data_IF_288154688952
#
_entry.id   IF_288154688952
#
_cell.length_a   1.000
_cell.length_b   1.000
_cell.length_c   1.000
_cell.angle_alpha   90.00
_cell.angle_beta   90.00
_cell.angle_gamma   90.00
#
_symmetry.space_group_name_H-M   'P 1'
#
loop_
_entity.id
_entity.type
_entity.pdbx_description
1 polymer ?
#
# COMPACT_ATOMS: atom_id res chain seq x y z
N UNK A 1 27.76 16.98 1.88
CA UNK A 1 27.84 15.40 1.98
C UNK A 1 26.53 15.02 2.48
N UNK A 2 25.14 15.27 1.90
CA UNK A 2 23.55 15.12 2.40
C UNK A 2 23.46 13.34 2.77
N UNK A 3 22.97 13.17 4.11
CA UNK A 3 22.14 11.90 5.21
C UNK A 3 21.40 11.04 4.14
N UNK A 4 21.21 11.72 3.12
CA UNK A 4 20.40 10.99 1.66
C UNK A 4 21.25 9.50 1.66
N UNK A 5 22.00 9.90 1.27
CA UNK A 5 23.19 8.47 1.14
C UNK A 5 23.05 7.79 2.08
N UNK A 6 23.53 7.96 3.27
CA UNK A 6 22.90 6.87 4.30
C UNK A 6 21.25 6.33 5.13
N UNK A 7 20.32 7.12 4.49
CA UNK A 7 19.04 6.37 4.72
C UNK A 7 18.53 5.67 3.03
N UNK A 8 19.59 6.02 2.23
CA UNK A 8 19.28 4.86 1.02
C UNK A 8 19.89 3.56 1.68
N UNK A 9 21.14 3.28 2.41
CA UNK A 9 21.23 2.48 3.56
C UNK A 9 20.58 1.85 4.54
N UNK A 10 19.12 2.46 4.43
CA UNK A 10 18.17 1.52 5.48
C UNK A 10 17.81 0.35 4.21
N UNK A 11 18.48 -0.83 4.81
CA UNK A 11 18.03 -2.00 4.34
C UNK A 11 16.53 -2.65 4.41
N UNK A 12 15.57 -2.37 3.74
CA UNK A 12 14.33 -2.86 4.08
C UNK A 12 13.52 -2.31 2.90
N UNK A 13 12.21 -3.00 2.96
CA UNK A 13 10.82 -2.36 2.10
C UNK A 13 10.98 -0.94 2.02
N UNK A 14 11.20 -0.17 3.06
CA UNK A 14 11.08 1.36 3.13
C UNK A 14 11.62 2.18 1.83
N UNK A 15 13.08 1.51 1.54
CA UNK A 15 14.09 2.32 0.44
C UNK A 15 13.41 2.10 -0.87
N UNK A 16 12.36 1.20 -1.45
CA UNK A 16 12.11 1.14 -2.33
C UNK A 16 10.64 1.70 -2.23
N UNK A 17 9.93 2.36 -1.50
CA UNK A 17 8.99 3.09 -1.85
C UNK A 17 9.62 4.85 -1.78
N UNK A 18 10.56 4.90 -0.79
CA UNK A 18 11.15 6.23 -1.04
C UNK A 18 11.67 6.89 -2.44
N UNK A 19 12.42 5.27 -3.00
CA UNK A 19 12.60 5.49 -4.43
C UNK A 19 11.63 5.68 -5.44
N UNK A 20 10.57 4.82 -5.09
CA UNK A 20 9.57 5.39 -6.08
C UNK A 20 8.72 6.88 -5.95
N UNK A 21 8.87 7.17 -4.95
CA UNK A 21 7.47 8.70 -4.77
C UNK A 21 8.70 9.78 -4.97
N UNK A 22 10.14 9.62 -4.84
CA UNK A 22 11.18 10.38 -5.09
C UNK A 22 11.33 10.62 -7.07
N UNK A 23 10.54 10.14 -8.06
CA UNK A 23 10.06 10.18 -9.52
C UNK A 23 9.10 10.70 -9.52
N UNK A 24 8.39 11.28 -8.59
CA UNK A 24 7.52 12.45 -8.69
C UNK A 24 7.26 13.28 -8.17
N UNK A 25 8.01 13.42 -6.86
CA UNK A 25 8.65 14.44 -6.12
C UNK A 25 9.79 14.88 -5.46
N UNK A 26 10.26 15.63 -5.28
CA UNK A 26 11.62 15.82 -4.71
C UNK A 26 11.53 15.32 -3.06
N UNK A 27 11.93 14.57 -2.24
CA UNK A 27 11.53 14.49 -1.09
C UNK A 27 12.70 15.24 -0.26
N UNK A 28 12.75 16.17 1.23
CA UNK A 28 13.85 16.21 1.91
C UNK A 28 13.91 14.71 2.78
N UNK A 29 14.89 15.36 3.79
CA UNK A 29 15.24 14.45 4.48
C UNK A 29 14.16 14.52 5.42
N UNK A 30 14.31 14.90 5.76
CA UNK A 30 12.69 15.20 6.69
C UNK A 30 11.59 14.33 6.61
N UNK A 31 10.83 14.85 5.00
CA UNK A 31 9.53 14.05 4.90
C UNK A 31 9.64 12.84 4.54
N UNK A 32 10.58 12.63 4.37
CA UNK A 32 11.70 10.70 3.90
C UNK A 32 11.25 10.42 5.11
N UNK A 33 11.99 10.77 6.40
CA UNK A 33 11.83 10.41 7.27
C UNK A 33 10.55 10.21 8.36
N UNK A 34 9.67 11.01 7.96
CA UNK A 34 7.98 11.13 8.37
C UNK A 34 7.39 9.93 7.47
N UNK A 35 8.03 9.83 6.26
CA UNK A 35 7.03 8.43 5.09
C UNK A 35 7.65 7.12 6.15
N UNK A 36 8.68 7.43 6.02
CA UNK A 36 9.46 5.67 7.07
C UNK A 36 8.70 5.47 8.31
N UNK A 37 8.75 6.34 9.10
CA UNK A 37 7.97 6.36 10.48
C UNK A 37 6.39 6.15 10.83
N UNK A 38 5.84 6.30 9.20
CA UNK A 38 3.96 6.11 8.93
C UNK A 38 3.98 4.79 8.15
N UNK A 39 5.18 4.13 7.37
CA UNK A 39 4.79 3.00 7.09
C UNK A 39 5.66 1.78 7.67
N UNK A 40 4.80 0.80 7.95
CA UNK A 40 4.89 -0.70 9.08
C UNK A 40 5.40 -1.59 7.58
N UNK A 41 6.57 -2.41 8.03
CA UNK A 41 6.64 -3.37 7.05
C UNK A 41 5.75 -4.43 7.31
N UNK A 42 4.58 -5.23 6.51
CA UNK A 42 4.05 -6.21 6.44
C UNK A 42 3.89 -7.78 5.92
N UNK A 43 4.43 -8.97 6.20
CA UNK A 43 3.93 -9.93 5.53
C UNK A 43 3.30 -10.89 5.25
N UNK A 44 2.55 -11.30 4.37
CA UNK A 44 1.32 -11.99 4.50
C UNK A 44 1.34 -13.28 3.83
N UNK A 45 0.75 -14.71 4.14
CA UNK A 45 0.76 -15.46 2.99
C UNK A 45 0.13 -15.38 2.14
N UNK A 46 -0.32 -16.03 0.95
CA UNK A 46 -1.06 -16.05 -0.18
C UNK A 46 -2.33 -16.18 0.48
N UNK A 47 -3.16 -15.60 -0.01
CA UNK A 47 -4.34 -15.84 0.31
C UNK A 47 -5.43 -15.15 1.37
N UNK A 48 -4.10 -14.40 1.97
CA UNK A 48 -4.44 -13.66 3.57
C UNK A 48 -5.42 -12.43 3.33
N UNK A 49 -6.86 -12.32 3.62
CA UNK A 49 -7.64 -10.64 3.45
C UNK A 49 -6.87 -10.13 4.53
N UNK A 50 -6.64 -8.91 4.22
CA UNK A 50 -5.80 -7.45 4.51
C UNK A 50 -6.83 -6.71 4.82
N UNK A 51 -7.73 -6.21 3.99
CA UNK A 51 -9.01 -5.65 3.95
C UNK A 51 -10.29 -6.32 3.51
N UNK A 52 -11.21 -6.52 5.17
CA UNK A 52 -12.58 -7.32 4.81
C UNK A 52 -13.67 -6.22 4.20
N UNK A 53 -14.64 -6.88 3.51
CA UNK A 53 -15.61 -6.09 3.16
C UNK A 53 -16.63 -6.29 4.39
N UNK A 54 -17.38 -4.83 4.38
CA UNK A 54 -17.50 -3.91 5.41
C UNK A 54 -16.78 -3.29 6.54
N UNK A 55 -15.57 -3.39 6.67
CA UNK A 55 -14.65 -2.63 7.31
C UNK A 55 -14.13 -1.09 7.00
N UNK A 56 -14.11 -0.60 7.96
CA UNK A 56 -13.82 0.86 7.84
C UNK A 56 -12.05 0.71 7.28
N UNK A 57 -11.72 0.96 5.89
CA UNK A 57 -10.35 0.63 5.64
C UNK A 57 -9.50 2.36 5.83
N UNK A 58 -8.72 2.35 6.79
CA UNK A 58 -7.78 3.12 7.16
C UNK A 58 -5.90 2.38 6.49
N UNK A 59 -5.87 1.95 5.71
CA UNK A 59 -4.56 1.55 5.76
C UNK A 59 -4.72 2.26 4.15
N UNK A 60 -3.06 1.92 3.90
CA UNK A 60 -2.29 2.08 1.99
C UNK A 60 -1.60 1.22 2.23
N UNK A 61 -1.46 0.23 1.13
CA UNK A 61 -0.49 -0.74 1.11
C UNK A 61 0.50 -0.09 -0.24
N UNK A 62 1.88 -0.75 -0.21
CA UNK A 62 2.90 -0.48 -1.01
C UNK A 62 3.47 -1.85 -1.04
N UNK A 63 3.63 -2.26 -2.45
CA UNK A 63 3.88 -3.71 -2.69
C UNK A 63 5.29 -3.84 -3.16
N UNK A 64 6.15 -4.35 -1.83
CA UNK A 64 7.80 -4.07 -2.13
C UNK A 64 8.12 -5.65 -3.07
N UNK A 65 7.33 -7.16 -2.23
CA UNK A 65 7.40 -8.09 -3.32
C UNK A 65 5.28 -9.01 -3.02
N UNK A 66 5.06 -9.38 -4.21
CA UNK A 66 4.21 -9.99 -4.29
C UNK A 66 3.53 -9.58 -5.13
N UNK A 67 2.17 -10.24 -5.13
CA UNK A 67 0.80 -9.21 -5.75
C UNK A 67 -0.01 -9.17 -4.76
N UNK A 68 -0.82 -8.35 -5.06
CA UNK A 68 -2.08 -7.98 -4.34
C UNK A 68 -3.25 -7.83 -5.40
N UNK A 69 -4.43 -8.12 -4.83
CA UNK A 69 -5.94 -8.31 -5.63
C UNK A 69 -7.16 -7.68 -5.41
N UNK A 70 -7.39 -6.60 -5.21
CA UNK A 70 -8.88 -6.42 -4.87
C UNK A 70 -10.34 -6.60 -5.82
N UNK A 71 -11.16 -7.66 -4.78
CA UNK A 71 -12.14 -7.94 -5.86
C UNK A 71 -13.54 -7.48 -4.88
N UNK A 72 -14.80 -8.11 -5.72
CA UNK A 72 -16.21 -7.69 -4.71
C UNK A 72 -17.05 -8.74 -5.24
N UNK A 73 -18.22 -8.91 -4.46
CA UNK A 73 -18.84 -9.89 -4.80
C UNK A 73 -20.06 -9.01 -5.81
N UNK A 74 -20.56 -9.16 -6.91
CA UNK A 74 -21.75 -9.34 -7.85
C UNK A 74 -22.99 -9.69 -7.06
N UNK A 75 -24.16 -8.81 -7.25
CA UNK A 75 -25.36 -9.09 -7.03
C UNK A 75 -26.12 -10.88 -7.14
N UNK A 76 -25.36 -11.30 -8.00
CA UNK A 76 -25.18 -13.19 -8.21
C UNK A 76 -24.31 -13.81 -7.41
N UNK A 77 -23.57 -12.72 -6.35
CA UNK A 77 -22.94 -13.71 -5.56
C UNK A 77 -21.33 -14.57 -6.16
N UNK A 78 -21.11 -14.05 -7.46
CA UNK A 78 -19.90 -13.93 -8.15
C UNK A 78 -18.86 -13.06 -7.48
N UNK A 79 -17.81 -13.39 -7.59
CA UNK A 79 -16.56 -12.70 -7.09
C UNK A 79 -15.86 -11.93 -8.40
N UNK A 80 -15.78 -10.75 -8.66
CA UNK A 80 -15.36 -10.20 -9.95
C UNK A 80 -14.10 -9.45 -9.28
N UNK A 81 -12.73 -9.74 -9.69
CA UNK A 81 -11.67 -9.04 -9.47
C UNK A 81 -11.91 -7.68 -10.15
N UNK A 82 -11.64 -6.67 -9.49
CA UNK A 82 -11.12 -5.13 -9.46
C UNK A 82 -10.26 -5.01 -10.07
N UNK A 83 -8.97 -4.72 -9.38
CA UNK A 83 -7.67 -4.48 -9.75
C UNK A 83 -6.48 -5.44 -8.89
N UNK A 84 -5.19 -5.48 -9.77
CA UNK A 84 -4.13 -6.20 -9.07
C UNK A 84 -3.08 -5.38 -9.34
N UNK A 85 -2.17 -4.90 -7.55
CA UNK A 85 -1.06 -4.24 -7.63
C UNK A 85 0.06 -5.13 -7.37
N UNK A 86 1.10 -5.54 -8.79
CA UNK A 86 2.38 -5.93 -8.07
C UNK A 86 3.80 -4.85 -7.28
N UNK A 87 4.76 -5.50 -7.49
CA UNK A 87 6.01 -4.53 -7.06
C UNK A 87 5.87 -3.00 -7.57
N UNK A 88 6.50 -2.39 -6.78
CA UNK A 88 6.46 -1.24 -6.87
C UNK A 88 4.67 -0.27 -6.48
N UNK A 89 3.45 -0.85 -6.94
CA UNK A 89 2.52 -0.35 -7.11
C UNK A 89 1.75 0.00 -5.54
N UNK A 90 0.70 0.72 -5.28
CA UNK A 90 0.14 1.12 -4.52
C UNK A 90 -1.17 0.10 -4.40
N UNK A 91 -1.60 0.04 -2.59
CA UNK A 91 -3.05 -0.90 -3.00
C UNK A 91 -4.05 -0.29 -2.13
N UNK A 92 -5.22 0.38 -2.17
CA UNK A 92 -6.13 0.52 -1.24
C UNK A 92 -7.91 0.36 -1.05
N UNK A 93 -8.42 0.71 -0.21
CA UNK A 93 -10.15 0.37 -0.83
C UNK A 93 -10.15 1.99 -0.82
N UNK A 94 -9.92 2.73 -1.96
CA UNK A 94 -9.94 4.43 -1.79
C UNK A 94 -11.07 5.30 -1.97
N UNK A 95 -12.29 4.32 -1.53
CA UNK A 95 -13.68 4.66 -1.28
C UNK A 95 -13.77 5.23 0.06
N UNK A 96 -13.44 3.73 0.96
CA UNK A 96 -13.36 3.50 1.70
C UNK A 96 -12.24 4.38 2.81
N UNK A 97 -11.40 4.31 2.37
CA UNK A 97 -9.98 5.50 2.72
C UNK A 97 -10.51 6.61 3.50
N UNK A 98 -10.70 7.48 2.00
CA UNK A 98 -11.07 8.93 1.87
C UNK A 98 -12.73 9.39 2.40
N UNK A 99 -13.51 8.61 2.64
CA UNK A 99 -15.04 8.50 2.56
C UNK A 99 -15.30 8.33 4.11
N UNK A 100 -14.28 7.62 4.87
CA UNK A 100 -14.92 6.84 6.16
C UNK A 100 -16.19 5.98 5.81
N UNK A 101 -16.18 5.47 4.53
CA UNK A 101 -17.41 4.30 4.24
C UNK A 101 -17.51 3.16 4.63
N UNK A 102 -17.89 2.05 4.43
CA UNK A 102 -18.75 0.62 4.32
C UNK A 102 -17.81 0.22 2.88
N UNK A 103 -16.54 -0.76 3.09
CA UNK A 103 -16.17 -1.23 2.24
C UNK A 103 -16.60 -2.35 1.59
N UNK A 104 -16.68 -2.00 -0.10
CA UNK A 104 -17.13 -3.11 -0.80
C UNK A 104 -16.15 -4.17 -1.29
N UNK A 105 -15.03 -3.87 -1.21
CA UNK A 105 -14.07 -4.46 -1.89
C UNK A 105 -12.78 -5.18 -0.77
N UNK A 106 -13.08 -6.29 -1.09
CA UNK A 106 -11.85 -7.10 -0.55
C UNK A 106 -10.34 -7.38 -0.87
N UNK A 107 -9.35 -7.12 0.23
CA UNK A 107 -8.07 -6.73 -0.68
C UNK A 107 -7.22 -7.86 0.28
#
# INVERSE_FOLDING_TARGET
MSHIHELSKTSGGHSQLINVLSNYVQLTEEESLVIIRNFNECNAPKRTILIDENSFCDKIFFVNRGILRSYYYAQNGKEVTSVFAGKNQFMTSLLSFRKLMENSEII
#
